data_IF_663788438727
#
_entry.id   IF_663788438727
#
_cell.length_a   1.000
_cell.length_b   1.000
_cell.length_c   1.000
_cell.angle_alpha   90.00
_cell.angle_beta   90.00
_cell.angle_gamma   90.00
#
_symmetry.space_group_name_H-M   'P 1'
#
loop_
_entity.id
_entity.type
_entity.pdbx_description
1 polymer ?
#
# COMPACT_ATOMS: atom_id res chain seq x y z
N UNK A 1 -0.94 -27.89 3.16
CA UNK A 1 -0.63 -26.22 3.11
C UNK A 1 -0.92 -25.12 2.26
N UNK A 2 -1.45 -24.22 2.65
CA UNK A 2 -2.31 -23.48 1.50
C UNK A 2 -1.55 -21.96 1.99
N UNK A 3 -0.90 -21.89 0.56
CA UNK A 3 -0.38 -21.12 0.40
C UNK A 3 -0.94 -19.69 0.06
N UNK A 4 -1.83 -19.22 1.11
CA UNK A 4 -2.61 -17.78 0.44
C UNK A 4 -1.23 -16.89 0.38
N UNK A 5 -1.74 -16.28 -1.22
CA UNK A 5 -0.87 -15.49 -2.05
C UNK A 5 -1.33 -13.90 -1.29
N UNK A 6 -0.64 -13.68 -0.61
CA UNK A 6 -1.18 -11.95 -0.59
C UNK A 6 -0.58 -11.20 -0.99
N UNK A 7 -1.39 -10.16 -1.72
CA UNK A 7 -0.85 -9.20 -2.73
C UNK A 7 -0.50 -8.36 -1.67
N UNK A 8 1.24 -8.03 -2.25
CA UNK A 8 1.89 -7.39 -1.11
C UNK A 8 2.77 -6.44 -1.92
N UNK A 9 3.21 -5.60 -1.87
CA UNK A 9 4.07 -4.50 -2.59
C UNK A 9 5.20 -3.77 -1.39
N UNK A 10 6.42 -4.44 -1.25
CA UNK A 10 7.80 -4.10 -0.83
C UNK A 10 7.95 -2.64 -0.74
N UNK A 11 7.99 -2.10 0.42
CA UNK A 11 8.13 -0.38 0.28
C UNK A 11 9.76 -0.11 1.47
N UNK A 12 10.73 0.39 1.08
CA UNK A 12 11.77 0.61 1.74
C UNK A 12 11.48 1.94 1.95
N UNK A 13 12.47 2.73 3.10
CA UNK A 13 12.69 4.15 3.64
C UNK A 13 13.34 4.85 2.68
N UNK A 14 12.79 5.94 2.77
CA UNK A 14 13.28 7.00 1.64
C UNK A 14 13.34 8.32 2.11
N UNK A 15 13.41 9.41 1.84
CA UNK A 15 13.67 10.55 2.66
C UNK A 15 12.36 11.31 2.59
N UNK A 16 11.47 10.71 1.82
CA UNK A 16 10.17 11.12 1.64
C UNK A 16 8.94 10.49 2.33
N UNK A 17 9.50 9.24 2.09
CA UNK A 17 7.73 8.43 2.94
C UNK A 17 7.45 8.36 4.27
N UNK A 18 9.10 8.36 5.28
CA UNK A 18 9.03 8.18 6.47
C UNK A 18 8.77 7.29 7.40
N UNK A 19 9.45 6.05 6.57
CA UNK A 19 9.19 4.78 6.92
C UNK A 19 10.45 4.79 7.65
N UNK A 20 10.59 4.21 8.99
CA UNK A 20 11.83 3.95 9.42
C UNK A 20 12.42 2.67 9.35
N UNK A 21 11.40 1.41 8.61
CA UNK A 21 11.95 0.34 8.03
C UNK A 21 11.01 -0.18 6.99
N UNK A 22 11.61 -1.06 6.27
CA UNK A 22 10.83 -1.53 5.11
C UNK A 22 9.86 -2.34 5.17
N UNK A 23 9.11 -2.09 4.63
CA UNK A 23 7.66 -2.43 4.85
C UNK A 23 6.99 -2.26 3.98
N UNK A 24 5.47 -3.17 3.74
CA UNK A 24 4.77 -3.82 3.10
C UNK A 24 3.17 -3.36 2.98
N UNK A 25 2.30 -2.74 1.54
CA UNK A 25 1.68 -2.15 1.40
C UNK A 25 0.53 -3.69 0.91
N UNK A 26 -0.16 -3.76 1.72
CA UNK A 26 -1.08 -5.16 1.43
C UNK A 26 -2.37 -4.77 0.60
N UNK A 27 -2.63 -4.87 -0.66
CA UNK A 27 -3.70 -4.41 -1.12
C UNK A 27 -5.26 -5.66 -1.28
N UNK A 28 -4.57 -7.01 -0.76
CA UNK A 28 -6.11 -7.49 -0.59
C UNK A 28 -6.42 -7.46 0.85
N UNK A 29 -6.11 -6.64 1.25
CA UNK A 29 -6.74 -5.91 2.69
C UNK A 29 -7.37 -4.01 2.50
N UNK A 30 -8.48 -4.49 1.73
CA UNK A 30 -8.84 -2.46 1.93
C UNK A 30 -10.27 -2.80 2.73
N UNK A 31 -9.82 -1.93 3.64
CA UNK A 31 -11.09 -1.32 4.26
C UNK A 31 -11.30 0.19 4.34
N UNK A 32 -12.49 0.69 4.61
CA UNK A 32 -12.76 2.27 4.63
C UNK A 32 -13.00 2.21 5.99
N UNK A 33 -12.29 3.70 6.36
CA UNK A 33 -12.35 3.96 7.45
C UNK A 33 -13.16 5.51 7.68
N UNK A 34 -13.50 5.96 8.90
CA UNK A 34 -13.72 7.01 9.10
C UNK A 34 -12.57 8.21 9.13
N UNK A 35 -12.74 9.45 8.44
CA UNK A 35 -12.18 10.84 8.21
C UNK A 35 -11.03 11.20 9.38
N UNK A 36 -11.33 11.04 10.72
CA UNK A 36 -11.68 11.32 11.99
C UNK A 36 -10.50 10.58 12.68
N UNK A 37 -10.15 8.95 12.29
CA UNK A 37 -9.29 7.92 12.39
C UNK A 37 -7.83 8.17 11.68
N UNK A 38 -7.91 9.17 10.53
CA UNK A 38 -6.59 9.18 9.99
C UNK A 38 -5.68 9.87 10.90
N UNK A 39 -4.68 9.71 11.36
CA UNK A 39 -3.55 10.39 11.93
C UNK A 39 -3.20 11.22 11.13
N UNK A 40 -1.66 12.27 11.69
CA UNK A 40 -1.02 12.86 11.43
C UNK A 40 -0.38 12.03 9.84
N UNK A 41 0.11 12.76 8.57
CA UNK A 41 0.36 12.32 7.63
C UNK A 41 1.94 11.86 7.95
N UNK A 42 2.37 10.64 7.74
CA UNK A 42 3.45 10.21 8.12
C UNK A 42 4.67 10.72 6.69
N UNK A 43 4.70 10.69 5.39
CA UNK A 43 5.08 11.06 4.58
C UNK A 43 4.10 10.48 3.10
N UNK A 44 5.05 10.58 1.73
CA UNK A 44 4.73 10.32 0.67
C UNK A 44 5.47 9.17 0.07
N UNK A 45 4.72 8.05 -0.55
CA UNK A 45 5.49 7.70 -1.67
C UNK A 45 5.56 8.07 -2.97
N UNK A 46 6.34 7.85 -3.40
CA UNK A 46 6.84 7.63 -5.24
C UNK A 46 6.17 7.42 -5.80
N UNK A 47 5.63 8.50 -6.91
CA UNK A 47 5.12 8.43 -8.17
C UNK A 47 5.09 6.63 -8.73
N UNK A 48 6.28 6.18 -8.57
CA UNK A 48 6.46 4.63 -9.26
C UNK A 48 5.87 3.71 -8.50
N UNK A 49 6.21 3.83 -7.32
CA UNK A 49 5.67 3.10 -6.49
C UNK A 49 3.97 3.02 -6.60
N UNK A 50 3.46 4.81 -6.62
CA UNK A 50 2.21 5.02 -6.33
C UNK A 50 1.40 4.18 -7.71
N UNK A 51 1.92 4.24 -8.68
CA UNK A 51 1.72 3.59 -10.23
C UNK A 51 1.34 1.72 -10.08
N UNK A 52 2.16 1.15 -8.89
CA UNK A 52 2.03 -0.26 -8.71
C UNK A 52 1.21 -0.35 -8.23
N UNK A 53 0.97 0.71 -7.37
CA UNK A 53 -0.75 0.31 -5.98
C UNK A 53 -1.63 0.41 -6.75
N UNK A 54 -1.52 1.36 -7.86
CA UNK A 54 -2.77 1.21 -8.97
C UNK A 54 -2.96 0.63 -9.23
N UNK A 55 -2.21 0.06 -10.27
CA UNK A 55 -2.16 -1.42 -11.09
C UNK A 55 -3.14 -2.33 -10.16
N UNK A 56 -1.83 -2.62 -9.17
CA UNK A 56 -2.32 -4.10 -8.05
C UNK A 56 -3.85 -4.01 -7.51
N UNK A 57 -4.28 -2.43 -7.59
CA UNK A 57 -5.56 -2.27 -6.46
C UNK A 57 -7.01 -2.58 -7.59
N UNK A 58 -6.26 -2.18 -9.00
CA UNK A 58 -7.36 -2.54 -10.40
C UNK A 58 -7.26 -4.17 -10.91
N UNK A 59 -6.52 -4.95 -10.81
CA UNK A 59 -6.42 -6.14 -10.61
C UNK A 59 -6.95 -7.22 -9.54
N UNK A 60 -6.84 -6.55 -7.94
CA UNK A 60 -7.15 -7.25 -7.30
C UNK A 60 -8.86 -6.67 -6.80
N UNK A 61 -9.42 -5.63 -7.43
CA UNK A 61 -10.63 -5.05 -7.25
C UNK A 61 -11.67 -5.72 -8.89
N UNK A 62 -11.03 -6.43 -10.22
CA UNK A 62 -11.72 -6.77 -11.47
C UNK A 62 -11.36 -5.46 -12.02
N UNK A 63 -11.09 -4.66 -12.31
CA UNK A 63 -11.37 -3.01 -12.57
C UNK A 63 -10.27 -3.21 -13.84
N UNK A 64 -10.38 -3.97 -14.89
CA UNK A 64 -9.34 -4.48 -16.14
C UNK A 64 -10.00 -3.45 -17.80
#
# INVERSE_FOLDING_TARGET
MHTVVFFRLGVFPDDRNGLEKPSQITVDKILTVPREKVGRVIGRLDDRTMVEVNRALAVFLGMD
#
